data_IF_062374381472
#
_entry.id   IF_062374381472
#
_cell.length_a   1.000
_cell.length_b   1.000
_cell.length_c   1.000
_cell.angle_alpha   90.00
_cell.angle_beta   90.00
_cell.angle_gamma   90.00
#
_symmetry.space_group_name_H-M   'P 1'
#
loop_
_entity.id
_entity.type
_entity.pdbx_description
1 polymer ?
#
# COMPACT_ATOMS: atom_id res chain seq x y z
N UNK A 1 -5.37 0.71 -20.52
CA UNK A 1 -6.51 1.78 -19.98
C UNK A 1 -7.27 1.41 -21.38
N UNK A 2 -7.66 2.76 -22.40
CA UNK A 2 -8.32 2.84 -23.06
C UNK A 2 -9.08 1.31 -23.54
N UNK A 3 -8.58 0.21 -24.10
CA UNK A 3 -9.39 -0.96 -24.64
C UNK A 3 -9.44 -1.58 -22.84
N UNK A 4 -9.17 -1.68 -21.73
CA UNK A 4 -9.78 -1.88 -21.00
C UNK A 4 -11.13 -1.36 -20.77
N UNK A 5 -11.33 -0.19 -20.42
CA UNK A 5 -12.91 0.58 -20.25
C UNK A 5 -13.63 0.52 -21.62
N UNK A 6 -12.91 0.06 -22.83
CA UNK A 6 -13.80 -0.23 -23.71
C UNK A 6 -15.06 -1.87 -23.56
N UNK A 7 -13.77 -2.31 -23.26
CA UNK A 7 -14.07 -3.92 -22.91
C UNK A 7 -15.29 -3.99 -21.38
N UNK A 8 -14.44 -3.57 -20.04
CA UNK A 8 -15.28 -3.44 -19.19
C UNK A 8 -15.70 -1.92 -18.64
N UNK A 9 -16.15 -1.12 -18.61
CA UNK A 9 -16.57 -0.04 -18.75
C UNK A 9 -16.23 0.73 -16.80
N UNK A 10 -16.91 -0.44 -16.24
CA UNK A 10 -17.44 0.25 -14.66
C UNK A 10 -15.86 -1.02 -13.79
N UNK A 11 -14.79 -0.98 -14.84
CA UNK A 11 -13.73 -1.15 -14.20
C UNK A 11 -12.36 -0.36 -13.53
N UNK A 12 -12.33 -0.94 -12.27
CA UNK A 12 -11.45 0.95 -11.80
C UNK A 12 -10.00 0.36 -12.18
N UNK A 13 -9.03 0.96 -12.57
CA UNK A 13 -7.53 1.02 -12.68
C UNK A 13 -7.05 1.72 -11.80
N UNK A 14 -6.44 0.78 -10.76
CA UNK A 14 -5.50 1.37 -10.15
C UNK A 14 -4.25 1.25 -10.56
N UNK A 15 -3.50 2.14 -11.44
CA UNK A 15 -2.06 1.61 -11.96
C UNK A 15 -1.09 2.66 -11.99
N UNK A 16 0.21 2.37 -12.15
CA UNK A 16 1.18 3.05 -12.68
C UNK A 16 1.77 3.99 -10.70
N UNK A 17 2.96 3.01 -10.88
CA UNK A 17 3.40 3.45 -9.17
C UNK A 17 4.25 4.94 -9.79
N UNK A 18 4.92 6.00 -8.50
CA UNK A 18 5.09 7.15 -9.07
C UNK A 18 6.68 7.18 -9.55
N UNK A 19 6.84 6.20 -9.85
CA UNK A 19 8.53 5.89 -10.54
C UNK A 19 8.22 5.70 -12.21
N UNK A 20 7.03 4.59 -12.57
CA UNK A 20 6.43 4.49 -13.61
C UNK A 20 5.99 5.77 -14.41
N UNK A 21 5.34 6.45 -13.63
CA UNK A 21 4.62 8.52 -14.48
C UNK A 21 5.96 8.97 -14.64
N UNK A 22 6.78 8.94 -13.81
CA UNK A 22 7.96 9.82 -13.77
C UNK A 22 8.85 9.11 -14.80
N UNK A 23 9.02 8.00 -15.02
CA UNK A 23 9.61 7.50 -15.96
C UNK A 23 8.69 7.31 -17.27
N UNK A 24 7.42 7.51 -17.51
CA UNK A 24 6.71 7.71 -18.51
C UNK A 24 6.45 9.27 -19.09
N UNK A 25 6.59 9.92 -18.33
CA UNK A 25 7.43 11.69 -18.61
C UNK A 25 7.92 12.20 -19.37
N UNK A 26 9.28 11.53 -18.69
CA UNK A 26 9.95 11.94 -19.29
C UNK A 26 10.17 10.93 -20.47
N UNK A 27 9.78 9.53 -20.81
CA UNK A 27 10.15 8.87 -22.12
C UNK A 27 9.65 9.58 -22.97
N UNK A 28 8.47 10.51 -22.78
CA UNK A 28 7.20 10.67 -23.67
C UNK A 28 7.49 12.32 -23.91
N UNK A 29 8.52 12.74 -23.03
CA UNK A 29 8.61 14.67 -23.32
C UNK A 29 7.97 15.25 -22.75
N UNK A 30 7.09 14.45 -21.69
CA UNK A 30 5.69 15.04 -21.10
C UNK A 30 6.16 15.77 -19.65
N UNK A 31 5.66 16.86 -19.05
CA UNK A 31 5.25 17.01 -17.60
C UNK A 31 4.61 15.93 -17.14
N UNK A 32 5.15 15.45 -15.82
CA UNK A 32 4.26 14.39 -14.69
C UNK A 32 2.81 14.95 -15.34
N UNK A 33 2.48 16.29 -14.79
CA UNK A 33 0.65 16.97 -15.02
C UNK A 33 0.25 15.98 -16.16
N UNK A 34 0.97 16.62 -17.62
CA UNK A 34 0.31 16.44 -18.66
C UNK A 34 0.56 15.00 -18.88
N UNK A 35 1.60 13.87 -18.41
CA UNK A 35 1.22 12.53 -18.52
C UNK A 35 -0.29 12.18 -17.93
N UNK A 36 -0.29 12.00 -16.66
CA UNK A 36 -1.38 11.94 -15.69
C UNK A 36 -2.55 12.24 -16.53
N UNK A 37 -2.85 13.67 -16.76
CA UNK A 37 -3.72 13.94 -17.83
C UNK A 37 -4.10 13.14 -19.17
N UNK A 38 -3.13 12.85 -19.94
CA UNK A 38 -3.34 11.90 -20.63
C UNK A 38 -3.98 10.83 -19.87
N UNK A 39 -3.38 9.90 -19.19
CA UNK A 39 -3.37 8.83 -18.46
C UNK A 39 -4.86 8.40 -18.01
N UNK A 40 -5.14 10.16 -17.37
CA UNK A 40 -6.77 10.10 -16.66
C UNK A 40 -7.25 9.81 -17.60
N UNK A 41 -7.21 10.59 -18.55
CA UNK A 41 -8.31 10.86 -20.49
C UNK A 41 -8.60 9.57 -20.70
N UNK A 42 -7.36 8.29 -20.90
CA UNK A 42 -7.45 7.14 -21.00
C UNK A 42 -8.27 6.24 -20.14
N UNK A 43 -8.47 6.71 -19.09
CA UNK A 43 -9.13 5.68 -18.06
C UNK A 43 -8.48 5.25 -16.90
N UNK A 44 -7.34 6.22 -16.37
CA UNK A 44 -6.76 6.03 -14.83
C UNK A 44 -7.59 6.61 -13.71
N UNK A 45 -7.84 5.84 -13.04
CA UNK A 45 -8.58 6.34 -11.74
C UNK A 45 -7.91 6.74 -10.52
N UNK A 46 -7.00 5.79 -10.23
CA UNK A 46 -6.19 6.26 -9.16
C UNK A 46 -4.75 5.36 -8.84
N UNK A 47 -3.47 6.18 -8.40
CA UNK A 47 -2.43 5.22 -8.37
C UNK A 47 -1.62 4.76 -7.50
N UNK A 48 -1.17 3.41 -7.54
CA UNK A 48 -0.31 2.71 -6.15
C UNK A 48 0.60 4.09 -5.05
N UNK A 49 0.53 3.81 -3.99
CA UNK A 49 1.62 4.53 -3.28
C UNK A 49 2.77 3.64 -3.41
N UNK A 50 3.09 2.87 -4.00
CA UNK A 50 4.47 1.62 -4.38
C UNK A 50 5.56 2.39 -5.02
N UNK A 51 6.66 1.85 -4.98
CA UNK A 51 7.85 2.86 -5.09
C UNK A 51 8.41 3.66 -3.91
N UNK A 52 7.84 3.58 -2.42
CA UNK A 52 8.07 5.00 -1.62
C UNK A 52 9.18 4.25 -0.96
N UNK A 53 9.56 3.09 -0.46
CA UNK A 53 10.16 2.03 0.38
C UNK A 53 10.05 2.68 1.98
N UNK A 54 11.06 4.11 1.73
CA UNK A 54 11.49 4.72 2.32
C UNK A 54 11.67 5.61 2.14
N UNK A 55 10.78 6.85 2.23
CA UNK A 55 11.06 8.14 1.91
C UNK A 55 11.83 9.28 2.35
N UNK A 56 13.18 8.38 2.40
CA UNK A 56 14.91 8.86 3.04
C UNK A 56 15.79 8.45 1.57
N UNK A 57 16.23 9.78 1.49
CA UNK A 57 17.08 9.64 0.00
C UNK A 57 18.56 8.94 0.40
N UNK A 58 19.08 8.91 1.54
CA UNK A 58 20.28 8.00 2.07
C UNK A 58 19.69 6.20 1.95
N UNK A 59 18.63 6.00 2.76
CA UNK A 59 18.12 4.37 2.94
C UNK A 59 17.82 4.39 1.25
N UNK A 60 17.24 5.14 0.58
CA UNK A 60 17.09 4.73 -0.67
C UNK A 60 17.77 4.63 -1.73
N UNK A 61 19.08 5.47 -1.50
CA UNK A 61 20.29 5.72 -2.25
C UNK A 61 21.50 3.74 -1.83
N UNK A 62 21.16 3.57 -0.76
CA UNK A 62 21.81 2.24 0.27
C UNK A 62 21.13 0.96 -0.59
N UNK A 63 19.52 1.30 -0.85
CA UNK A 63 18.49 0.25 -0.81
C UNK A 63 18.79 -0.20 -2.11
N UNK A 64 18.44 0.73 -3.18
CA UNK A 64 18.80 0.37 -5.00
C UNK A 64 19.00 1.73 -5.38
N UNK A 65 20.26 1.51 -6.10
CA UNK A 65 20.59 2.67 -7.07
C UNK A 65 19.71 3.11 -7.66
N UNK A 66 18.95 4.12 -8.52
CA UNK A 66 18.35 4.33 -9.78
C UNK A 66 16.97 4.52 -8.98
N UNK A 67 16.86 4.92 -7.35
CA UNK A 67 15.55 5.10 -6.95
C UNK A 67 14.67 6.46 -7.59
N UNK A 68 13.78 6.44 -7.90
CA UNK A 68 13.33 7.84 -7.92
C UNK A 68 13.86 8.90 -6.45
N UNK A 69 13.87 9.81 -6.45
CA UNK A 69 14.22 11.04 -5.39
C UNK A 69 13.24 10.99 -4.90
N UNK A 70 13.05 11.25 -3.23
CA UNK A 70 11.66 11.37 -2.57
C UNK A 70 11.57 12.89 -2.91
N UNK A 71 11.68 13.69 -3.39
CA UNK A 71 11.12 14.82 -3.82
C UNK A 71 10.42 14.70 -5.28
N UNK A 72 10.83 13.36 -6.34
CA UNK A 72 10.50 13.37 -7.51
C UNK A 72 8.62 12.54 -6.98
N UNK A 73 8.95 11.29 -6.22
CA UNK A 73 8.27 11.04 -5.84
C UNK A 73 6.73 11.64 -5.11
N UNK A 74 6.95 12.82 -4.49
CA UNK A 74 6.45 13.41 -3.81
C UNK A 74 5.66 15.10 -4.91
N UNK A 75 6.62 14.77 -5.82
CA UNK A 75 6.03 15.48 -7.09
C UNK A 75 4.92 15.11 -7.95
N UNK A 76 5.04 13.59 -7.54
CA UNK A 76 4.26 12.52 -8.81
C UNK A 76 2.70 12.22 -7.90
N UNK A 77 2.89 12.54 -6.39
CA UNK A 77 1.91 12.33 -5.78
C UNK A 77 0.98 13.32 -5.19
N UNK A 78 1.86 14.27 -5.13
CA UNK A 78 1.08 15.54 -5.29
C UNK A 78 0.39 16.69 -6.35
N UNK A 79 1.06 16.21 -7.61
CA UNK A 79 0.05 16.82 -8.97
C UNK A 79 -1.21 15.99 -8.83
N UNK A 80 -0.67 14.18 -8.67
CA UNK A 80 -2.02 13.39 -8.96
C UNK A 80 -3.39 13.98 -7.96
N UNK A 81 -3.01 13.97 -6.84
CA UNK A 81 -4.12 14.81 -5.92
C UNK A 81 -4.56 16.06 -6.32
N UNK A 82 -3.62 16.81 -6.75
CA UNK A 82 -4.75 18.33 -7.08
C UNK A 82 -5.20 18.03 -8.26
N UNK A 83 -5.08 16.53 -9.05
CA UNK A 83 -6.01 16.58 -9.90
C UNK A 83 -7.35 15.65 -9.62
N UNK A 84 -7.20 15.30 -8.76
CA UNK A 84 -8.19 14.53 -7.96
C UNK A 84 -8.57 13.31 -8.03
N UNK A 85 -7.10 12.84 -8.63
CA UNK A 85 -6.47 11.08 -8.29
C UNK A 85 -6.21 10.77 -6.88
N UNK A 86 -6.74 10.40 -6.59
CA UNK A 86 -6.15 9.62 -5.51
C UNK A 86 -5.42 8.46 -5.12
N UNK A 87 -4.50 8.30 -4.16
CA UNK A 87 -3.55 7.36 -3.99
C UNK A 87 -3.71 6.26 -2.56
N UNK A 88 -3.07 5.54 -2.86
CA UNK A 88 -2.42 4.72 -1.60
C UNK A 88 -1.22 5.00 -1.14
N UNK A 89 -0.66 5.00 0.01
CA UNK A 89 0.86 5.16 0.22
C UNK A 89 1.03 4.09 1.32
N UNK A 90 2.20 3.61 0.65
CA UNK A 90 3.40 2.16 1.34
C UNK A 90 4.74 2.89 1.98
N UNK A 91 4.84 1.83 2.38
CA UNK A 91 6.39 2.10 3.39
C UNK A 91 6.75 0.50 3.68
N UNK A 92 8.18 0.58 2.70
CA UNK A 92 8.75 -0.68 3.12
C UNK A 92 9.54 -0.88 4.28
N UNK A 93 10.04 -1.56 4.98
CA UNK A 93 10.37 -1.36 6.73
C UNK A 93 11.11 -3.05 7.13
N UNK A 94 12.24 -2.78 7.21
CA UNK A 94 12.76 -3.85 8.54
C UNK A 94 14.11 -4.47 7.65
N UNK A 95 14.55 -2.95 6.45
CA UNK A 95 15.56 -3.56 5.55
C UNK A 95 17.10 -2.86 6.58
N UNK A 96 17.60 -1.75 5.43
CA UNK A 96 18.73 -1.29 5.85
C UNK A 96 18.19 0.25 6.73
N UNK A 97 16.58 0.52 6.85
CA UNK A 97 16.18 1.17 7.77
C UNK A 97 16.35 1.12 9.09
N UNK A 98 15.84 2.22 9.76
CA UNK A 98 16.23 2.49 11.57
C UNK A 98 14.47 3.41 11.87
N UNK A 99 14.32 2.78 13.15
CA UNK A 99 12.82 3.10 13.66
C UNK A 99 12.67 5.11 13.33
N UNK A 100 13.82 5.78 13.22
CA UNK A 100 13.97 7.28 13.46
C UNK A 100 13.23 7.39 11.68
N UNK A 101 13.27 6.83 11.11
CA UNK A 101 13.29 6.78 9.41
C UNK A 101 11.77 6.27 9.08
N UNK A 102 11.20 5.29 9.76
CA UNK A 102 9.61 4.77 9.71
C UNK A 102 8.83 6.13 10.42
N UNK A 103 9.31 7.18 11.17
CA UNK A 103 8.51 8.27 11.90
C UNK A 103 8.33 9.05 11.00
N UNK A 104 10.06 9.71 10.43
CA UNK A 104 9.42 10.68 9.35
C UNK A 104 9.38 10.28 8.37
N UNK A 105 8.95 9.22 7.76
CA UNK A 105 8.11 8.63 6.39
C UNK A 105 6.64 8.87 6.75
N UNK A 106 6.15 8.28 7.75
CA UNK A 106 4.72 8.63 8.70
C UNK A 106 4.31 10.22 8.58
N UNK A 107 5.18 11.00 8.97
CA UNK A 107 5.08 12.43 9.37
C UNK A 107 4.98 12.88 7.94
N UNK A 108 5.77 12.58 6.88
CA UNK A 108 5.93 12.79 5.75
C UNK A 108 4.52 12.82 4.93
N UNK A 109 3.91 11.24 5.03
CA UNK A 109 2.76 10.76 4.55
C UNK A 109 1.51 12.33 5.50
N UNK A 110 1.63 12.46 6.43
CA UNK A 110 0.50 13.08 6.92
C UNK A 110 0.61 14.54 6.97
N UNK A 111 1.68 15.29 6.03
CA UNK A 111 1.90 16.70 6.02
C UNK A 111 1.34 16.88 4.77
N UNK A 112 1.40 15.02 3.64
CA UNK A 112 0.85 15.52 2.31
C UNK A 112 -0.65 15.08 2.48
N UNK A 113 -0.80 14.65 3.25
CA UNK A 113 -2.37 14.47 3.95
C UNK A 113 -3.30 16.11 3.75
N UNK A 114 -2.14 16.45 4.92
CA UNK A 114 -2.72 17.60 5.31
C UNK A 114 -3.15 18.80 4.40
N UNK A 115 -2.64 18.86 3.33
CA UNK A 115 -2.42 19.43 1.96
C UNK A 115 -3.55 18.85 1.06
N UNK A 116 -3.43 17.63 0.88
CA UNK A 116 -4.23 17.47 0.05
C UNK A 116 -5.56 16.61 -0.19
N UNK A 117 -5.72 15.22 1.13
CA UNK A 117 -6.84 14.57 0.98
C UNK A 117 -6.35 13.40 0.41
N UNK A 118 -5.48 13.42 -0.53
CA UNK A 118 -5.24 12.27 -1.53
C UNK A 118 -5.46 11.29 -1.11
N UNK A 119 -4.88 10.50 0.07
CA UNK A 119 -4.36 9.67 0.37
C UNK A 119 -5.37 8.20 1.05
N UNK A 120 -5.97 7.36 0.18
CA UNK A 120 -7.31 6.45 0.84
C UNK A 120 -6.32 5.68 1.89
N UNK A 121 -5.29 5.01 1.95
CA UNK A 121 -5.14 3.94 2.97
C UNK A 121 -3.13 4.11 3.17
N UNK A 122 -2.61 3.58 4.26
CA UNK A 122 -1.37 3.63 4.55
C UNK A 122 -0.93 2.00 4.42
N UNK A 123 0.11 0.78 3.63
CA UNK A 123 0.47 -0.12 3.60
C UNK A 123 1.73 -0.39 4.35
N UNK A 124 1.72 -0.63 5.34
CA UNK A 124 3.53 -1.29 5.54
C UNK A 124 3.44 -2.66 5.22
N UNK A 125 4.79 -2.50 4.40
CA UNK A 125 5.17 -3.46 3.72
C UNK A 125 6.94 -4.14 4.24
N UNK A 126 6.62 -5.81 5.22
CA UNK A 126 7.50 -5.82 5.93
C UNK A 126 8.92 -6.89 4.87
N UNK A 127 9.84 -5.66 4.79
CA UNK A 127 10.69 -6.66 4.12
C UNK A 127 10.96 -7.93 4.19
N UNK A 128 10.57 -8.76 2.76
CA UNK A 128 10.85 -10.42 3.01
C UNK A 128 12.65 -10.07 2.11
N UNK A 129 13.53 -10.65 2.98
CA UNK A 129 15.21 -10.61 2.92
C UNK A 129 15.66 -12.13 2.07
N UNK A 130 15.15 -12.91 1.97
CA UNK A 130 15.41 -14.41 1.62
C UNK A 130 15.91 -14.77 0.56
N UNK A 131 15.43 -13.81 -0.59
CA UNK A 131 15.82 -13.92 -2.04
C UNK A 131 16.57 -12.42 -2.52
N UNK A 132 16.97 -11.44 -1.75
CA UNK A 132 17.30 -10.25 -1.81
C UNK A 132 18.35 -9.49 -1.64
N UNK A 133 18.95 -9.08 -3.04
CA UNK A 133 20.37 -8.80 -3.20
C UNK A 133 20.71 -8.17 -2.68
N UNK A 134 20.14 -6.75 -1.77
CA UNK A 134 21.06 -5.93 -0.71
C UNK A 134 20.97 -7.04 0.59
N UNK A 135 20.53 -8.32 0.90
CA UNK A 135 20.15 -9.14 1.90
C UNK A 135 21.42 -9.94 1.98
N UNK A 136 21.24 -10.37 1.01
CA UNK A 136 22.83 -11.56 0.49
C UNK A 136 23.94 -11.10 0.23
N UNK A 137 23.83 -9.12 -0.14
CA UNK A 137 25.25 -8.74 0.15
C UNK A 137 25.52 -8.53 1.55
N UNK A 138 25.34 -8.72 2.35
CA UNK A 138 25.26 -8.31 3.68
C UNK A 138 24.82 -7.02 4.33
N UNK A 139 23.95 -6.10 3.49
CA UNK A 139 23.62 -4.98 3.68
C UNK A 139 22.42 -4.78 4.52
N UNK A 140 21.54 -5.14 4.52
CA UNK A 140 20.31 -5.29 4.53
C UNK A 140 20.13 -6.60 6.01
N UNK A 141 19.35 -5.75 6.89
CA UNK A 141 18.77 -6.80 7.90
C UNK A 141 17.67 -7.56 7.63
N UNK A 142 17.25 -9.20 7.89
CA UNK A 142 16.85 -10.29 7.49
C UNK A 142 15.11 -9.61 7.85
N UNK A 143 14.91 -8.80 7.45
CA UNK A 143 13.39 -8.54 7.34
C UNK A 143 13.12 -7.49 9.06
N UNK A 144 11.74 -7.44 9.49
CA UNK A 144 11.48 -6.70 10.82
C UNK A 144 11.00 -8.14 11.87
N UNK A 145 11.23 -7.86 12.96
CA UNK A 145 10.85 -8.51 13.85
C UNK A 145 9.48 -8.73 13.51
N UNK A 146 8.79 -9.66 14.81
CA UNK A 146 7.27 -9.40 15.35
C UNK A 146 7.05 -8.08 15.98
N UNK A 147 7.99 -7.63 16.48
CA UNK A 147 7.34 -6.71 17.41
C UNK A 147 7.69 -5.58 16.45
N UNK A 148 8.62 -5.17 15.52
CA UNK A 148 8.63 -4.01 14.55
C UNK A 148 7.68 -3.77 13.92
N UNK A 149 6.66 -5.25 13.31
CA UNK A 149 5.83 -5.28 12.60
C UNK A 149 4.58 -4.51 13.49
N UNK A 150 4.34 -5.20 14.87
CA UNK A 150 3.50 -4.50 16.13
C UNK A 150 3.41 -3.07 15.62
N UNK A 151 4.87 -2.63 15.99
CA UNK A 151 5.14 -1.30 16.51
C UNK A 151 4.94 -0.13 15.50
N UNK A 152 5.42 -0.37 13.90
CA UNK A 152 5.01 -0.13 12.79
C UNK A 152 3.41 0.21 12.38
N UNK A 153 2.54 -0.64 12.99
CA UNK A 153 0.94 -0.52 12.25
C UNK A 153 0.24 0.30 13.61
N UNK A 154 0.72 -0.03 14.92
CA UNK A 154 0.11 1.05 16.12
C UNK A 154 0.75 2.45 15.77
N UNK A 155 1.83 2.62 15.72
CA UNK A 155 2.60 3.94 15.10
C UNK A 155 1.68 4.80 14.05
N UNK A 156 1.43 4.04 12.85
CA UNK A 156 0.61 4.47 11.84
C UNK A 156 -0.87 4.65 11.88
N UNK A 157 -1.18 3.90 12.85
CA UNK A 157 -2.66 4.20 13.29
C UNK A 157 -2.82 5.30 14.20
N UNK A 158 -1.91 5.51 15.12
CA UNK A 158 -1.91 6.70 16.06
C UNK A 158 -1.44 8.14 15.40
N UNK A 159 -0.49 8.15 14.57
CA UNK A 159 0.26 9.14 13.64
C UNK A 159 -0.76 9.59 12.63
N UNK A 160 -1.52 8.59 11.85
CA UNK A 160 -2.24 8.50 11.04
C UNK A 160 -3.78 9.21 11.32
N UNK A 161 -4.26 9.30 12.34
CA UNK A 161 -5.73 9.59 13.16
C UNK A 161 -6.21 10.50 12.61
N UNK A 162 -7.30 10.56 12.11
CA UNK A 162 -8.22 11.60 11.25
C UNK A 162 -7.67 12.05 10.16
N UNK A 163 -6.32 11.71 9.67
CA UNK A 163 -5.69 11.79 7.79
C UNK A 163 -5.71 10.69 7.43
N UNK A 164 -5.51 9.80 7.40
CA UNK A 164 -5.58 8.57 6.71
C UNK A 164 -6.16 7.40 7.68
N UNK A 165 -7.35 6.65 6.75
CA UNK A 165 -8.56 6.57 7.60
C UNK A 165 -7.92 4.73 7.78
N UNK A 166 -7.51 4.43 7.18
CA UNK A 166 -7.26 2.55 6.25
C UNK A 166 -5.74 2.46 6.34
N UNK A 167 -5.46 1.67 7.52
CA UNK A 167 -4.26 0.41 7.75
C UNK A 167 -4.12 -0.73 7.51
N UNK A 168 -3.52 -0.94 6.22
CA UNK A 168 -3.73 -2.40 5.52
C UNK A 168 -2.49 -3.43 6.21
N UNK A 169 -2.98 -4.16 6.51
CA UNK A 169 -2.05 -6.06 6.88
C UNK A 169 -2.43 -6.26 5.89
N UNK A 170 -0.97 -6.70 4.96
CA UNK A 170 0.12 -7.42 4.16
C UNK A 170 0.11 -8.81 4.30
N UNK A 171 -1.09 -9.96 3.73
CA UNK A 171 -1.14 -10.96 4.71
C UNK A 171 -0.46 -11.87 3.81
N UNK A 172 0.57 -11.60 2.74
CA UNK A 172 1.19 -12.16 1.94
C UNK A 172 2.76 -12.29 2.59
N UNK A 173 2.83 -11.21 3.37
CA UNK A 173 4.35 -10.95 3.97
C UNK A 173 4.33 -10.82 5.48
N UNK A 174 2.99 -10.65 6.40
CA UNK A 174 2.92 -11.05 7.92
C UNK A 174 2.71 -12.22 7.95
N UNK A 175 1.68 -12.85 7.35
CA UNK A 175 1.14 -14.17 7.39
C UNK A 175 -0.20 -14.18 8.25
N UNK A 176 -1.15 -15.32 8.13
CA UNK A 176 -2.68 -15.09 9.14
C UNK A 176 -2.56 -14.84 10.42
N UNK A 177 -1.71 -15.31 10.75
CA UNK A 177 -1.65 -15.74 12.79
C UNK A 177 -1.29 -14.20 13.29
N UNK A 178 -0.58 -13.68 11.81
CA UNK A 178 0.15 -12.15 12.43
C UNK A 178 -1.00 -11.05 12.36
N UNK A 179 -1.87 -11.29 10.99
CA UNK A 179 -2.89 -10.16 10.39
C UNK A 179 -4.01 -10.29 11.60
N UNK A 180 -4.40 -11.83 12.15
CA UNK A 180 -5.45 -11.85 13.21
C UNK A 180 -5.22 -10.95 14.34
N UNK A 181 -3.67 -10.82 14.82
CA UNK A 181 -3.01 -9.90 16.04
C UNK A 181 -3.40 -8.36 15.08
N UNK A 182 -2.62 -7.79 14.16
CA UNK A 182 -2.63 -6.74 13.88
C UNK A 182 -3.90 -6.24 13.64
N UNK A 183 -4.94 -6.78 13.35
CA UNK A 183 -6.69 -6.25 13.43
C UNK A 183 -7.16 -5.82 14.85
N UNK A 184 -6.77 -6.54 15.61
CA UNK A 184 -6.64 -6.54 17.14
C UNK A 184 -5.95 -5.21 17.60
N UNK A 185 -5.04 -4.80 16.98
CA UNK A 185 -4.07 -3.63 17.03
C UNK A 185 -4.32 -2.42 16.30
N UNK A 186 -5.64 -2.26 15.56
CA UNK A 186 -6.04 -1.06 14.99
C UNK A 186 -6.01 -1.06 13.12
N UNK A 187 -5.14 -2.10 12.72
CA UNK A 187 -5.53 -2.45 11.44
C UNK A 187 -6.92 -2.60 10.64
N UNK A 188 -7.62 -2.51 9.90
CA UNK A 188 -8.94 -2.33 9.32
C UNK A 188 -9.14 -2.59 8.34
N UNK A 189 -7.63 -3.01 7.43
CA UNK A 189 -7.70 -3.31 6.25
C UNK A 189 -7.38 -4.69 5.77
N UNK A 190 -7.31 -5.88 4.93
CA UNK A 190 -6.89 -6.78 4.81
C UNK A 190 -6.36 -7.15 3.30
N UNK A 191 -6.72 -5.60 2.84
CA UNK A 191 -6.01 -5.82 1.63
C UNK A 191 -7.12 -6.91 0.17
N UNK A 192 -6.72 -6.76 -0.69
CA UNK A 192 -7.37 -7.49 -1.95
C UNK A 192 -7.05 -9.44 -2.40
N UNK A 193 -8.27 -9.81 -2.51
CA UNK A 193 -8.01 -11.42 -3.31
C UNK A 193 -6.73 -11.30 -4.15
N UNK A 194 -5.58 -12.09 -4.35
CA UNK A 194 -4.61 -12.40 -5.26
C UNK A 194 -4.74 -13.39 -6.03
N UNK A 195 -4.89 -13.66 -7.13
CA UNK A 195 -4.97 -14.93 -8.01
C UNK A 195 -3.33 -15.02 -8.20
N UNK A 196 -2.26 -14.36 -8.10
CA UNK A 196 -1.03 -14.94 -8.33
C UNK A 196 -0.56 -13.73 -7.60
N UNK A 197 0.71 -14.07 -6.27
CA UNK A 197 1.80 -13.22 -5.98
C UNK A 197 3.17 -13.65 -6.26
N UNK A 198 3.94 -12.93 -7.13
CA UNK A 198 4.86 -13.65 -7.76
C UNK A 198 5.96 -12.74 -7.37
N UNK A 199 5.96 -11.34 -7.08
CA UNK A 199 7.03 -10.44 -6.34
C UNK A 199 7.21 -11.22 -5.01
N UNK A 200 6.87 -11.05 -3.65
CA UNK A 200 6.80 -11.79 -2.31
C UNK A 200 7.08 -12.91 -2.57
N UNK A 201 6.87 -13.74 -3.69
CA UNK A 201 6.98 -15.48 -3.37
C UNK A 201 8.71 -15.42 -4.29
N UNK A 202 8.70 -14.57 -5.23
CA UNK A 202 10.34 -15.07 -5.79
C UNK A 202 11.29 -14.10 -4.84
N UNK A 203 11.03 -13.09 -3.55
CA UNK A 203 12.04 -12.74 -2.98
C UNK A 203 11.97 -13.74 -1.44
N UNK A 204 11.21 -14.54 -1.41
CA UNK A 204 10.99 -15.91 -0.69
C UNK A 204 9.84 -16.34 0.72
N UNK A 205 8.16 -15.10 0.28
CA UNK A 205 7.58 -15.32 1.12
C UNK A 205 7.23 -16.84 1.04
N UNK A 206 7.14 -17.45 2.34
CA UNK A 206 6.60 -18.79 2.56
C UNK A 206 5.17 -18.34 2.72
N UNK A 207 4.33 -17.20 2.67
CA UNK A 207 2.96 -17.44 2.79
C UNK A 207 2.12 -17.01 1.77
N UNK A 208 1.47 -17.62 1.31
CA UNK A 208 0.46 -18.01 0.13
C UNK A 208 0.22 -17.34 -0.80
N UNK A 209 -0.07 -17.61 -1.64
CA UNK A 209 0.54 -16.76 -3.02
C UNK A 209 -0.44 -16.43 -4.07
N UNK A 210 -1.78 -16.83 -3.39
CA UNK A 210 -3.13 -17.11 -3.48
C UNK A 210 -4.69 -16.41 -2.47
N UNK A 211 -5.32 -15.88 -2.39
CA UNK A 211 -6.71 -15.99 -1.64
C UNK A 211 -7.79 -14.99 -2.06
N UNK A 212 -8.74 -16.23 -1.91
CA UNK A 212 -10.17 -15.58 -2.28
C UNK A 212 -11.04 -14.92 -1.59
N UNK A 213 -12.37 -14.37 -1.69
CA UNK A 213 -13.30 -14.19 -0.80
C UNK A 213 -13.38 -14.53 0.50
N UNK A 214 -13.52 -15.67 0.09
CA UNK A 214 -13.90 -16.85 1.68
C UNK A 214 -12.55 -16.63 2.46
N UNK A 215 -11.51 -17.06 2.07
CA UNK A 215 -10.28 -16.71 2.32
C UNK A 215 -10.00 -15.93 3.40
N UNK A 216 -10.29 -14.30 3.08
CA UNK A 216 -10.35 -13.08 3.91
C UNK A 216 -11.03 -13.25 5.29
N UNK A 217 -12.39 -13.73 4.55
CA UNK A 217 -13.66 -13.62 5.62
C UNK A 217 -13.59 -14.51 6.69
N UNK A 218 -12.73 -15.57 6.58
CA UNK A 218 -12.18 -16.41 7.81
C UNK A 218 -11.52 -15.80 8.46
N UNK A 219 -10.13 -14.91 8.07
CA UNK A 219 -9.49 -14.27 8.62
C UNK A 219 -10.28 -13.29 9.52
N UNK A 220 -11.19 -12.47 8.97
CA UNK A 220 -11.72 -11.27 9.68
C UNK A 220 -12.85 -11.91 10.80
N UNK A 221 -13.45 -13.39 10.70
CA UNK A 221 -13.91 -13.88 11.64
C UNK A 221 -13.16 -14.32 12.57
N UNK A 222 -12.17 -15.13 12.27
CA UNK A 222 -11.26 -15.67 13.32
C UNK A 222 -10.59 -14.83 14.43
N UNK A 223 -10.30 -13.45 13.76
CA UNK A 223 -10.12 -12.11 14.77
C UNK A 223 -11.31 -11.72 15.27
N UNK A 224 -12.23 -12.15 15.22
CA UNK A 224 -13.82 -11.66 15.97
C UNK A 224 -13.87 -9.81 15.39
N UNK A 225 -13.44 -10.10 13.84
CA UNK A 225 -14.07 -8.61 13.13
C UNK A 225 -14.98 -8.68 12.00
N UNK A 226 -16.08 -7.40 11.77
CA UNK A 226 -17.01 -7.91 11.04
C UNK A 226 -16.11 -7.42 9.73
N UNK A 227 -16.42 -7.93 8.00
CA UNK A 227 -15.55 -7.86 7.31
C UNK A 227 -16.85 -7.40 6.07
N UNK A 228 -16.46 -6.22 5.09
CA UNK A 228 -17.18 -5.71 4.25
C UNK A 228 -15.87 -5.61 3.02
N UNK A 229 -16.64 -5.96 1.92
CA UNK A 229 -15.92 -6.06 0.67
C UNK A 229 -16.22 -4.57 -0.07
N UNK A 230 -15.22 -3.81 -0.18
CA UNK A 230 -15.07 -1.90 -0.27
C UNK A 230 -14.43 -2.10 -1.84
N UNK A 231 -14.71 -0.90 -2.72
CA UNK A 231 -14.56 -0.38 -3.61
C UNK A 231 -13.09 0.00 -3.33
N UNK A 232 -11.95 0.33 -4.26
CA UNK A 232 -10.52 0.27 -4.20
C UNK A 232 -10.32 2.14 -3.96
N UNK A 233 -11.41 3.12 -3.30
CA UNK A 233 -11.45 4.33 -2.63
C UNK A 233 -12.52 3.92 -1.59
N UNK A 234 -12.49 2.86 -0.56
CA UNK A 234 -13.10 2.44 0.84
C UNK A 234 -14.77 2.70 0.55
N UNK A 235 -15.64 2.87 -0.93
CA UNK A 235 -16.85 3.01 -1.15
C UNK A 235 -17.55 1.57 -0.76
N UNK A 236 -18.62 1.80 -0.48
CA UNK A 236 -19.46 0.31 -0.54
C UNK A 236 -19.69 -0.25 -1.98
N UNK A 237 -19.35 -1.66 -2.05
CA UNK A 237 -19.93 -2.13 -3.24
C UNK A 237 -21.02 -2.61 -3.73
N UNK A 238 -22.07 -2.86 -4.72
CA UNK A 238 -23.35 -2.53 -5.14
C UNK A 238 -24.15 -3.73 -4.44
N UNK A 239 -23.13 -5.18 -4.53
CA UNK A 239 -23.30 -6.67 -3.97
C UNK A 239 -23.09 -6.74 -2.33
N UNK A 240 -22.92 -5.68 -1.71
CA UNK A 240 -22.65 -5.80 -0.40
C UNK A 240 -23.98 -5.80 0.56
N UNK A 241 -25.02 -5.83 -0.33
CA UNK A 241 -26.09 -5.18 0.38
C UNK A 241 -26.87 -6.63 0.75
N UNK A 242 -26.30 -7.43 1.48
CA UNK A 242 -26.51 -9.02 1.76
C UNK A 242 -25.84 -9.81 2.93
N UNK A 243 -25.05 -9.29 3.97
CA UNK A 243 -24.87 -9.55 5.38
C UNK A 243 -24.78 -8.23 6.33
N UNK A 244 -26.11 -8.81 7.27
CA UNK A 244 -25.97 -8.04 8.53
C UNK A 244 -25.09 -7.98 9.21
N UNK A 245 -24.41 -6.25 9.67
CA UNK A 245 -23.47 -6.59 10.71
C UNK A 245 -23.67 -7.42 11.39
N UNK A 246 -22.82 -8.25 11.84
CA UNK A 246 -23.14 -9.39 12.89
C UNK A 246 -23.08 -8.52 14.20
N UNK A 247 -24.20 -8.58 15.14
CA UNK A 247 -24.46 -8.23 16.26
C UNK A 247 -23.32 -8.68 17.33
N UNK A 248 -22.65 -7.46 18.04
CA UNK A 248 -21.40 -7.74 19.06
C UNK A 248 -22.50 -8.20 19.93
N UNK A 249 -22.30 -9.41 20.59
CA UNK A 249 -22.95 -10.03 21.78
C UNK A 249 -22.39 -8.84 23.25
N UNK A 250 -23.30 -7.99 23.37
CA UNK A 250 -23.11 -7.91 24.71
C UNK A 250 -22.44 -8.75 25.86
N UNK A 251 -21.60 -9.32 26.31
CA UNK A 251 -21.09 -9.89 27.80
C UNK A 251 -20.01 -8.66 28.51
#
# INVERSE_FOLDING_TARGET
MRAVKDRVPGMHVHAFSPMEVANGASRSGMSIRAWLEAAQSAGLDTIPGTAAEILDDEVRWVLTRGKLPTSTWIDVVTTAHSMGIKSSSTMMYGHVDHPHHWVSHIRLLAQLQDQSGGFTEFVPLPFVHQQSPVYLAGIARPGPTWRDNRAVHAMARLMLHGRIDHIQASWVKVGDANVKQLLRGGVDDLGGTLMEETISRMAGSAHGSTRDVADLLAIATSAGRPARQRTTTYGYCETSAAQPIGVIPST
#
